data_IF_953202568033
#
_entry.id   IF_953202568033
#
_cell.length_a   1.000
_cell.length_b   1.000
_cell.length_c   1.000
_cell.angle_alpha   90.00
_cell.angle_beta   90.00
_cell.angle_gamma   90.00
#
_symmetry.space_group_name_H-M   'P 1'
#
loop_
_entity.id
_entity.type
_entity.pdbx_description
1 polymer ?
#
# COMPACT_ATOMS: atom_id res chain seq x y z
N UNK A 1 -10.66 -47.95 -40.64
CA UNK A 1 -10.09 -46.55 -40.53
C UNK A 1 -10.98 -45.63 -39.77
N UNK A 2 -12.25 -46.27 -38.52
CA UNK A 2 -12.40 -45.12 -37.59
C UNK A 2 -11.88 -45.42 -36.48
N UNK A 3 -10.77 -46.27 -36.14
CA UNK A 3 -10.35 -46.10 -34.63
C UNK A 3 -9.54 -45.03 -34.67
N UNK A 4 -8.84 -44.59 -36.19
CA UNK A 4 -7.75 -43.24 -36.08
C UNK A 4 -7.77 -42.19 -36.12
N UNK A 5 -9.64 -41.42 -36.28
CA UNK A 5 -10.19 -40.61 -36.03
C UNK A 5 -10.35 -40.61 -34.28
N UNK A 6 -11.12 -41.90 -33.57
CA UNK A 6 -10.75 -41.17 -32.33
C UNK A 6 -9.89 -40.88 -31.38
N UNK A 7 -8.55 -41.31 -31.85
CA UNK A 7 -7.05 -40.79 -31.33
C UNK A 7 -6.75 -39.69 -31.42
N UNK A 8 -7.03 -39.35 -33.24
CA UNK A 8 -6.66 -37.78 -32.63
C UNK A 8 -7.50 -36.67 -32.12
N UNK A 9 -8.59 -37.23 -31.47
CA UNK A 9 -9.44 -36.18 -31.37
C UNK A 9 -9.49 -36.38 -29.59
N UNK A 10 -9.23 -37.27 -28.94
CA UNK A 10 -8.68 -38.09 -27.44
C UNK A 10 -6.92 -37.06 -27.67
N UNK A 11 -6.43 -37.00 -28.86
CA UNK A 11 -4.79 -36.26 -28.22
C UNK A 11 -5.16 -35.08 -28.45
N UNK A 12 -5.63 -34.38 -29.39
CA UNK A 12 -5.97 -33.16 -29.14
C UNK A 12 -6.76 -32.60 -28.15
N UNK A 13 -7.89 -33.28 -27.29
CA UNK A 13 -8.37 -32.88 -26.26
C UNK A 13 -7.08 -33.02 -25.35
N UNK A 14 -6.45 -33.83 -25.01
CA UNK A 14 -5.50 -34.23 -23.67
C UNK A 14 -4.35 -32.68 -24.37
N UNK A 15 -4.09 -32.48 -25.31
CA UNK A 15 -2.91 -30.96 -25.48
C UNK A 15 -3.88 -30.12 -25.22
N UNK A 16 -5.11 -29.75 -25.00
CA UNK A 16 -5.80 -28.89 -24.89
C UNK A 16 -6.07 -27.95 -23.37
N UNK A 17 -6.48 -29.61 -22.84
CA UNK A 17 -6.17 -29.59 -21.20
C UNK A 17 -4.09 -29.30 -20.86
N UNK A 18 -3.82 -29.66 -21.33
CA UNK A 18 -2.39 -29.69 -20.61
C UNK A 18 -1.94 -28.10 -21.04
N UNK A 19 -2.34 -27.52 -22.34
CA UNK A 19 -2.42 -26.21 -22.65
C UNK A 19 -2.94 -25.15 -21.32
N UNK A 20 -3.49 -25.46 -20.93
CA UNK A 20 -4.52 -24.61 -19.74
C UNK A 20 -3.96 -24.81 -18.79
N UNK A 21 -3.14 -26.02 -18.02
CA UNK A 21 -2.53 -26.14 -16.76
C UNK A 21 -1.44 -25.76 -17.00
N UNK A 22 -1.10 -25.79 -17.73
CA UNK A 22 0.82 -24.94 -18.20
C UNK A 22 1.13 -23.43 -18.16
N UNK A 23 -0.71 -22.85 -19.27
CA UNK A 23 -0.71 -21.86 -18.98
C UNK A 23 -1.06 -20.77 -17.61
N UNK A 24 -2.04 -21.78 -16.48
CA UNK A 24 -2.60 -21.73 -15.42
C UNK A 24 -1.20 -21.27 -14.76
N UNK A 25 -0.40 -22.43 -14.88
CA UNK A 25 1.31 -22.58 -13.85
C UNK A 25 1.94 -21.27 -14.49
N UNK A 26 1.84 -20.69 -15.40
CA UNK A 26 2.66 -20.01 -16.19
C UNK A 26 2.34 -18.17 -15.77
N UNK A 27 0.81 -18.42 -15.32
CA UNK A 27 0.20 -17.14 -15.03
C UNK A 27 0.56 -17.09 -13.39
N UNK A 28 0.59 -18.42 -12.75
CA UNK A 28 0.76 -18.20 -11.20
C UNK A 28 2.34 -18.42 -11.16
N UNK A 29 3.27 -18.29 -12.09
CA UNK A 29 4.84 -17.95 -11.81
C UNK A 29 5.05 -16.16 -12.43
N UNK A 30 4.39 -15.75 -13.67
CA UNK A 30 4.30 -14.58 -13.71
C UNK A 30 3.57 -14.19 -12.16
N UNK A 31 4.33 -13.05 -11.50
CA UNK A 31 3.87 -12.59 -10.10
C UNK A 31 2.27 -11.70 -10.53
N UNK A 32 1.76 -12.49 -10.69
CA UNK A 32 0.33 -12.31 -10.77
C UNK A 32 -0.45 -12.50 -9.86
N UNK A 33 0.61 -12.19 -8.42
CA UNK A 33 -0.23 -12.02 -6.98
C UNK A 33 -0.29 -11.01 -6.73
N UNK A 34 0.40 -9.66 -7.40
CA UNK A 34 0.51 -8.26 -7.23
C UNK A 34 -0.78 -7.66 -7.83
N UNK A 35 -1.15 -8.09 -8.56
CA UNK A 35 -2.86 -7.32 -8.96
C UNK A 35 -4.35 -7.66 -8.90
N UNK A 36 -4.35 -8.36 -7.90
CA UNK A 36 -5.47 -8.64 -7.04
C UNK A 36 -5.48 -7.11 -5.93
N UNK A 37 -5.60 -6.16 -5.87
CA UNK A 37 -5.83 -5.17 -4.75
C UNK A 37 -6.31 -5.27 -3.96
N UNK A 38 -7.08 -6.77 -3.31
CA UNK A 38 -8.38 -6.26 -2.47
C UNK A 38 -7.50 -6.87 -1.20
N UNK A 39 -7.65 -6.16 -0.64
CA UNK A 39 -7.32 -5.77 1.10
C UNK A 39 -7.64 -6.88 1.87
N UNK A 40 -6.98 -7.31 2.57
CA UNK A 40 -7.57 -8.19 3.88
C UNK A 40 -7.53 -7.87 4.87
N UNK A 41 -8.42 -8.28 6.14
CA UNK A 41 -9.02 -7.59 7.39
C UNK A 41 -7.13 -7.62 8.01
N UNK A 42 -6.24 -8.56 7.79
CA UNK A 42 -5.09 -8.64 8.86
C UNK A 42 -3.71 -7.39 8.08
N UNK A 43 -4.27 -6.71 6.42
CA UNK A 43 -3.54 -5.70 6.40
C UNK A 43 -4.36 -4.26 7.06
N UNK A 44 -5.59 -4.37 6.94
CA UNK A 44 -6.40 -2.89 7.75
C UNK A 44 -5.70 -3.04 9.27
N UNK A 45 -5.38 -4.41 9.78
CA UNK A 45 -4.86 -4.31 11.20
C UNK A 45 -3.30 -3.39 11.15
N UNK A 46 -2.91 -4.20 10.03
CA UNK A 46 -0.96 -3.95 9.99
C UNK A 46 -0.92 -1.72 9.84
N UNK A 47 -2.16 -1.92 8.79
CA UNK A 47 -1.86 -0.19 8.23
C UNK A 47 -2.60 0.70 9.94
N UNK A 48 -3.81 0.09 10.37
CA UNK A 48 -3.83 0.88 11.81
C UNK A 48 -2.88 1.11 12.85
N UNK A 49 -1.86 -0.23 12.92
CA UNK A 49 -0.56 -0.25 13.60
C UNK A 49 -0.06 0.85 13.23
N UNK A 50 0.47 0.82 12.28
CA UNK A 50 1.39 1.69 11.38
C UNK A 50 1.15 2.96 11.69
N UNK A 51 -0.22 3.66 11.64
CA UNK A 51 -0.89 4.55 11.65
C UNK A 51 -1.02 5.00 13.16
N UNK A 52 -0.97 4.14 14.33
CA UNK A 52 -0.98 4.56 15.33
C UNK A 52 -2.37 4.92 15.76
N UNK A 53 -3.32 3.91 15.01
CA UNK A 53 -5.21 4.00 15.34
C UNK A 53 -5.41 2.62 16.08
N UNK A 54 -6.26 2.92 16.91
CA UNK A 54 -6.56 1.94 17.60
C UNK A 54 -8.43 1.78 16.96
N UNK A 55 -8.61 0.58 16.60
CA UNK A 55 -9.88 0.57 15.64
C UNK A 55 -10.52 -0.27 16.25
N UNK A 56 -11.74 -0.58 16.70
CA UNK A 56 -12.91 -2.07 17.06
C UNK A 56 -13.35 -2.60 15.74
N UNK A 57 -13.87 -3.92 15.74
CA UNK A 57 -14.14 -4.57 15.35
C UNK A 57 -14.98 -4.79 14.00
N UNK A 58 -16.09 -3.38 14.30
CA UNK A 58 -16.90 -3.12 12.92
C UNK A 58 -16.02 -1.73 12.62
N UNK A 59 -15.60 -1.26 12.80
CA UNK A 59 -14.43 0.06 12.47
C UNK A 59 -13.58 -0.45 11.29
N UNK A 60 -12.70 -1.80 11.65
CA UNK A 60 -12.04 -2.85 10.85
C UNK A 60 -12.58 -3.10 9.60
N UNK A 61 -14.09 -3.57 9.76
CA UNK A 61 -14.54 -4.10 8.73
C UNK A 61 -15.24 -2.76 7.56
N UNK A 62 -15.59 -1.78 8.42
CA UNK A 62 -16.12 -0.50 7.43
C UNK A 62 -14.92 0.09 7.27
N UNK A 63 -13.52 -0.08 7.32
CA UNK A 63 -12.53 0.86 6.92
C UNK A 63 -12.10 -0.42 5.66
N UNK A 64 -11.88 -1.37 5.50
CA UNK A 64 -12.20 -2.52 4.72
C UNK A 64 -12.62 -2.27 3.57
N UNK A 65 -13.61 -2.40 3.71
CA UNK A 65 -14.78 -1.52 2.63
C UNK A 65 -14.56 -0.87 1.93
N UNK A 66 -14.46 0.86 2.95
CA UNK A 66 -14.04 1.68 2.47
C UNK A 66 -12.25 1.77 1.44
N UNK A 67 -11.72 1.56 1.92
CA UNK A 67 -10.51 1.04 1.02
C UNK A 67 -10.16 0.25 0.18
N UNK A 68 -11.09 -1.27 -0.09
CA UNK A 68 -11.45 -1.49 -1.21
C UNK A 68 -11.82 -1.06 -2.37
N UNK A 69 -12.98 0.01 -1.75
CA UNK A 69 -13.76 0.89 -2.74
C UNK A 69 -12.45 2.19 -3.40
N UNK A 70 -11.86 2.68 -2.60
CA UNK A 70 -11.05 3.62 -3.12
C UNK A 70 -9.79 2.86 -4.23
N UNK A 71 -9.45 1.45 -3.89
CA UNK A 71 -8.63 1.04 -4.60
C UNK A 71 -9.44 0.61 -5.79
N UNK A 72 -10.13 0.47 -5.53
CA UNK A 72 -10.85 0.05 -7.78
C UNK A 72 -11.28 1.48 -7.84
N UNK A 73 -11.03 2.96 -7.53
CA UNK A 73 -11.07 4.16 -7.95
C UNK A 73 -10.13 4.11 -8.94
N UNK A 74 -8.73 3.81 -7.84
CA UNK A 74 -7.40 3.74 -8.14
C UNK A 74 -6.86 3.30 -9.17
N UNK A 75 -7.40 1.83 -10.00
CA UNK A 75 -7.40 0.77 -10.76
C UNK A 75 -7.81 1.41 -12.11
N UNK A 76 -9.10 2.11 -12.01
CA UNK A 76 -8.99 3.36 -13.85
C UNK A 76 -8.09 4.16 -14.01
N UNK A 77 -7.45 4.57 -12.79
CA UNK A 77 -6.29 5.48 -13.02
C UNK A 77 -4.97 4.45 -13.93
N UNK A 78 -5.05 3.33 -13.49
CA UNK A 78 -3.52 2.52 -13.70
C UNK A 78 -4.05 2.22 -15.31
N UNK A 79 -5.06 2.60 -16.06
CA UNK A 79 -5.25 2.43 -17.33
C UNK A 79 -4.69 3.39 -18.31
N UNK A 80 -4.15 4.58 -18.04
CA UNK A 80 -3.59 5.16 -18.65
C UNK A 80 -2.05 4.86 -18.34
N UNK A 81 -1.23 4.87 -20.05
CA UNK A 81 -0.21 4.68 -20.16
C UNK A 81 0.64 5.71 -19.36
N UNK A 82 1.19 5.90 -18.75
CA UNK A 82 2.46 6.71 -18.19
C UNK A 82 4.03 6.20 -18.45
N UNK A 83 4.01 5.06 -19.27
CA UNK A 83 5.55 5.18 -19.94
C UNK A 83 6.52 6.31 -20.40
N UNK A 84 7.65 7.02 -19.86
CA UNK A 84 8.67 7.89 -20.14
C UNK A 84 7.99 9.34 -19.85
N UNK A 85 6.82 9.43 -18.65
CA UNK A 85 6.54 10.25 -18.13
C UNK A 85 6.77 10.79 -16.81
N UNK A 86 7.88 11.73 -16.53
CA UNK A 86 8.32 11.85 -15.60
C UNK A 86 7.58 12.42 -13.98
N UNK A 87 7.67 12.05 -13.17
CA UNK A 87 6.38 12.08 -12.00
C UNK A 87 6.33 13.62 -11.74
N UNK A 88 5.43 14.58 -11.44
CA UNK A 88 5.66 15.50 -10.95
C UNK A 88 5.74 15.67 -9.42
N UNK A 89 6.41 16.48 -9.12
CA UNK A 89 6.78 16.64 -7.52
C UNK A 89 6.31 17.99 -7.20
N UNK A 90 6.52 19.05 -7.78
CA UNK A 90 6.18 20.01 -7.45
C UNK A 90 5.44 21.09 -8.67
N UNK A 91 4.36 21.81 -8.36
CA UNK A 91 3.87 22.34 -9.20
C UNK A 91 4.01 23.20 -10.06
N UNK A 92 5.45 23.88 -9.31
CA UNK A 92 6.31 25.15 -9.66
C UNK A 92 7.83 24.46 -9.86
N UNK A 93 8.65 24.76 -10.91
CA UNK A 93 9.90 25.06 -11.03
C UNK A 93 10.34 25.88 -10.02
N UNK A 94 10.80 25.67 -9.11
CA UNK A 94 11.53 26.20 -7.78
C UNK A 94 13.24 26.02 -7.59
N UNK A 95 14.09 26.58 -7.56
CA UNK A 95 15.46 26.28 -7.47
C UNK A 95 15.11 25.93 -5.78
N UNK A 96 15.95 25.43 -5.11
CA UNK A 96 16.14 24.74 -3.98
C UNK A 96 16.60 26.19 -2.96
N UNK A 97 16.06 26.75 -1.98
CA UNK A 97 16.48 27.73 -1.41
C UNK A 97 17.34 27.19 -0.15
N UNK A 98 18.62 28.17 -0.06
CA UNK A 98 19.48 28.26 1.10
C UNK A 98 18.93 28.63 2.14
N UNK A 99 19.52 28.45 3.24
CA UNK A 99 19.32 28.77 4.47
C UNK A 99 20.13 29.73 5.05
N UNK A 100 20.62 31.02 5.35
CA UNK A 100 21.75 31.00 5.73
C UNK A 100 22.22 30.31 6.86
N UNK A 101 23.42 30.16 7.34
CA UNK A 101 24.52 29.80 8.43
C UNK A 101 24.50 30.60 9.52
N UNK A 102 23.10 31.19 9.71
CA UNK A 102 22.92 32.55 11.16
C UNK A 102 22.16 31.84 12.46
N UNK A 103 22.93 31.93 13.79
CA UNK A 103 22.02 31.79 15.07
C UNK A 103 21.08 32.39 15.46
N UNK A 104 19.48 32.12 15.62
CA UNK A 104 18.54 32.78 15.30
C UNK A 104 17.50 32.56 16.91
N UNK A 105 18.11 31.63 17.24
CA UNK A 105 17.02 30.93 18.99
C UNK A 105 17.57 31.93 19.87
N UNK A 106 16.48 31.89 20.10
CA UNK A 106 15.98 32.63 22.00
C UNK A 106 14.99 31.38 22.90
N UNK A 107 15.23 31.82 23.87
CA UNK A 107 14.72 30.89 25.04
C UNK A 107 13.32 31.15 25.13
N UNK A 108 12.34 30.01 24.29
CA UNK A 108 11.25 30.34 24.11
C UNK A 108 10.31 29.23 25.08
N UNK A 109 10.81 28.25 25.96
CA UNK A 109 10.21 26.76 27.02
C UNK A 109 9.41 27.47 27.36
N UNK A 110 8.83 28.91 27.80
CA UNK A 110 7.83 29.00 28.74
C UNK A 110 6.38 28.74 27.37
N UNK A 111 6.83 29.01 26.52
CA UNK A 111 5.98 29.29 25.05
C UNK A 111 5.50 27.74 24.85
N UNK A 112 6.50 27.38 24.14
CA UNK A 112 6.72 26.11 23.50
C UNK A 112 5.68 24.84 24.82
N UNK A 113 5.99 25.16 26.02
CA UNK A 113 5.79 24.37 27.37
C UNK A 113 3.99 24.26 27.76
N UNK A 114 3.48 25.85 27.25
CA UNK A 114 2.33 26.20 27.75
C UNK A 114 0.80 24.82 27.17
N UNK A 115 1.14 24.62 25.83
CA UNK A 115 -0.07 23.96 25.29
C UNK A 115 0.40 21.94 25.48
N UNK A 116 1.61 22.33 26.55
CA UNK A 116 1.58 20.64 26.50
C UNK A 116 0.80 19.47 27.59
N UNK A 117 0.44 18.83 27.47
CA UNK A 117 -0.05 17.83 28.49
C UNK A 117 -0.07 17.80 29.61
N UNK A 118 1.67 17.30 29.93
CA UNK A 118 2.67 17.46 31.15
C UNK A 118 3.82 18.04 30.84
N UNK A 119 4.34 18.88 31.83
CA UNK A 119 5.77 19.47 31.60
C UNK A 119 6.10 19.26 33.41
N UNK A 120 7.29 18.56 33.48
CA UNK A 120 7.82 18.43 34.59
C UNK A 120 9.31 19.31 34.63
N UNK A 121 10.61 20.15 35.29
CA UNK A 121 11.89 20.25 35.31
C UNK A 121 12.04 20.54 33.96
N UNK A 122 11.06 21.63 33.18
CA UNK A 122 11.36 21.71 31.69
C UNK A 122 11.39 20.79 30.93
N UNK A 123 10.65 19.66 31.12
CA UNK A 123 10.82 18.20 30.40
C UNK A 123 9.45 17.74 29.58
N UNK A 124 9.01 17.54 28.53
CA UNK A 124 7.85 16.63 28.42
C UNK A 124 7.57 15.48 28.69
N UNK A 125 6.92 15.06 29.37
CA UNK A 125 6.22 14.07 29.84
C UNK A 125 5.39 13.08 29.78
N UNK A 126 6.83 12.29 28.78
CA UNK A 126 5.86 10.93 28.28
C UNK A 126 5.82 9.38 29.17
N UNK A 127 4.79 8.69 29.00
CA UNK A 127 4.51 6.88 29.36
C UNK A 127 5.90 6.28 29.15
N UNK A 128 6.96 5.61 30.01
CA UNK A 128 7.99 5.14 29.60
C UNK A 128 7.22 3.69 28.90
N UNK A 129 7.83 3.45 28.10
CA UNK A 129 7.66 1.88 27.07
C UNK A 129 8.77 1.30 26.95
N UNK A 130 8.46 0.33 28.56
CA UNK A 130 9.11 -1.12 28.51
C UNK A 130 8.46 -1.46 27.45
N UNK A 131 9.16 -2.15 26.78
CA UNK A 131 8.35 -3.41 25.64
C UNK A 131 8.77 -5.08 26.77
N UNK A 132 7.98 -6.21 26.28
CA UNK A 132 8.53 -7.18 26.40
C UNK A 132 9.71 -7.13 25.06
#
# INVERSE_FOLDING_TARGET
>A
MLMNLFSVIITQFADKITRNDTLNQAIAKLNLKDLTMSLTMNDVEKIAQLSRLALNETEKQATLDKLNSIFELVEKMQAVDTTGVEPLTHPHEVALRLRDDAVTETDHAAEYQAVAPEVKNRLYIVPQVIGE
#
